data_IF_829039017971
#
_entry.id   IF_829039017971
#
_cell.length_a   1.000
_cell.length_b   1.000
_cell.length_c   1.000
_cell.angle_alpha   90.00
_cell.angle_beta   90.00
_cell.angle_gamma   90.00
#
_symmetry.space_group_name_H-M   'P 1'
#
loop_
_entity.id
_entity.type
_entity.pdbx_description
1 polymer ?
#
# COMPACT_ATOMS: atom_id res chain seq x y z
N UNK A 1 -4.47 -11.65 -27.28
CA UNK A 1 -4.84 -10.77 -26.39
C UNK A 1 -4.44 -10.72 -24.70
N UNK A 2 -3.94 -9.71 -24.63
CA UNK A 2 -3.52 -9.24 -23.30
C UNK A 2 -4.46 -10.26 -22.10
N UNK A 3 -3.98 -11.40 -21.13
CA UNK A 3 -4.65 -11.88 -20.54
C UNK A 3 -5.08 -10.60 -19.12
N UNK A 4 -6.36 -10.68 -18.50
CA UNK A 4 -6.14 -9.95 -17.29
C UNK A 4 -5.36 -9.63 -16.37
N UNK A 5 -5.38 -8.72 -15.53
CA UNK A 5 -4.65 -8.87 -14.16
C UNK A 5 -5.20 -9.90 -13.45
N UNK A 6 -4.31 -10.77 -12.20
CA UNK A 6 -4.52 -11.71 -11.81
C UNK A 6 -5.38 -11.66 -10.49
N UNK A 7 -6.18 -10.34 -10.05
CA UNK A 7 -6.79 -9.88 -9.47
C UNK A 7 -7.90 -9.26 -9.90
N UNK A 8 -9.23 -9.16 -9.40
CA UNK A 8 -10.36 -7.94 -9.77
C UNK A 8 -9.77 -6.94 -9.10
N UNK A 9 -9.76 -5.53 -10.56
CA UNK A 9 -8.97 -4.47 -10.02
C UNK A 9 -10.16 -3.63 -10.76
N UNK A 10 -10.18 -1.85 -10.76
CA UNK A 10 -10.42 -0.96 -11.08
C UNK A 10 -9.36 0.01 -11.61
N UNK A 11 -9.47 0.36 -12.92
CA UNK A 11 -8.19 1.05 -13.33
C UNK A 11 -8.71 2.05 -14.07
N UNK A 12 -8.19 3.48 -13.78
CA UNK A 12 -7.94 4.68 -14.61
C UNK A 12 -6.43 4.65 -15.17
N UNK A 13 -6.80 4.40 -16.72
CA UNK A 13 -5.76 4.76 -17.37
C UNK A 13 -4.89 6.29 -17.42
N UNK A 14 -3.58 6.10 -17.35
CA UNK A 14 -3.28 7.21 -17.60
C UNK A 14 -3.87 8.34 -18.85
N UNK A 15 -3.30 9.81 -19.40
CA UNK A 15 -3.46 10.35 -20.14
C UNK A 15 -2.14 9.98 -21.18
N UNK A 16 -1.05 10.22 -20.52
CA UNK A 16 0.43 9.57 -21.10
C UNK A 16 0.04 8.49 -22.32
N UNK A 17 0.57 8.95 -23.41
CA UNK A 17 0.65 7.62 -24.37
C UNK A 17 1.69 6.29 -23.88
N UNK A 18 2.80 7.12 -23.28
CA UNK A 18 3.47 5.69 -23.11
C UNK A 18 4.31 5.80 -21.59
N UNK A 19 5.11 5.24 -21.13
CA UNK A 19 5.44 5.27 -20.17
C UNK A 19 5.26 6.00 -18.37
N UNK A 20 3.85 5.64 -18.51
CA UNK A 20 2.63 6.09 -17.42
C UNK A 20 3.67 5.62 -16.04
N UNK A 21 3.74 6.30 -14.80
CA UNK A 21 3.66 6.67 -13.61
C UNK A 21 2.55 5.68 -13.13
N UNK A 22 2.69 4.52 -12.24
CA UNK A 22 2.02 3.69 -11.51
C UNK A 22 1.45 3.93 -10.31
N UNK A 23 0.47 4.51 -10.17
CA UNK A 23 -0.04 4.28 -8.57
C UNK A 23 -1.26 2.81 -8.33
N UNK A 24 -0.73 2.01 -7.38
CA UNK A 24 -1.38 0.25 -7.19
C UNK A 24 -2.19 1.19 -5.49
N UNK A 25 -3.41 1.17 -5.61
CA UNK A 25 -4.06 1.11 -4.19
C UNK A 25 -4.81 -0.45 -3.98
N UNK A 26 -4.08 -0.17 -2.47
CA UNK A 26 -4.63 -1.55 -1.68
C UNK A 26 -5.18 -1.22 -0.58
N UNK A 27 -6.55 -1.75 -0.57
CA UNK A 27 -7.47 -1.32 0.82
C UNK A 27 -7.90 -1.63 2.01
N UNK A 28 -8.27 -1.90 2.92
CA UNK A 28 -8.51 -2.21 4.25
C UNK A 28 -8.79 -3.28 4.45
N UNK A 29 -8.82 -4.23 5.59
CA UNK A 29 -10.12 -5.38 5.82
C UNK A 29 -11.34 -4.95 5.64
N UNK A 30 -11.85 -5.95 5.32
CA UNK A 30 -13.27 -6.16 4.87
C UNK A 30 -14.00 -4.87 3.84
N UNK A 31 -12.74 -4.41 2.91
CA UNK A 31 -13.02 -3.64 1.81
C UNK A 31 -13.02 -3.77 0.51
N UNK A 32 -12.92 -3.58 -0.29
CA UNK A 32 -12.88 -3.59 -2.06
C UNK A 32 -11.95 -2.30 -2.60
N UNK A 33 -12.11 -2.89 -4.15
CA UNK A 33 -11.11 -2.25 -4.97
C UNK A 33 -11.55 -0.60 -5.42
N UNK A 34 -12.99 -0.60 -4.85
CA UNK A 34 -13.44 0.79 -5.15
C UNK A 34 -13.39 1.71 -3.73
N UNK A 35 -13.19 1.37 -2.76
CA UNK A 35 -12.66 2.34 -2.07
C UNK A 35 -11.49 3.00 -2.05
N UNK A 36 -10.52 3.36 -1.85
CA UNK A 36 -9.32 3.88 -2.15
C UNK A 36 -9.50 4.36 -3.59
N UNK A 37 -10.04 3.78 -4.55
CA UNK A 37 -9.89 4.13 -6.10
C UNK A 37 -11.22 5.48 -6.22
N UNK A 38 -11.68 5.50 -5.10
CA UNK A 38 -12.49 7.50 -5.17
C UNK A 38 -11.64 8.37 -4.77
N UNK A 39 -10.59 8.40 -4.77
CA UNK A 39 -9.21 9.31 -4.67
C UNK A 39 -8.94 9.45 -6.01
N UNK A 40 -9.18 8.52 -6.70
CA UNK A 40 -8.48 9.01 -8.27
C UNK A 40 -9.20 9.55 -8.88
N UNK A 41 -10.07 10.43 -8.77
CA UNK A 41 -10.70 11.57 -9.47
C UNK A 41 -9.96 12.89 -9.10
N UNK A 42 -8.93 13.19 -8.13
CA UNK A 42 -8.69 14.36 -7.51
C UNK A 42 -6.62 14.23 -7.82
N UNK A 43 -6.62 12.40 -8.06
CA UNK A 43 -5.11 12.61 -8.27
C UNK A 43 -4.98 12.82 -9.64
N UNK A 44 -3.48 13.35 -9.78
CA UNK A 44 -3.04 13.55 -11.29
C UNK A 44 -3.05 12.23 -12.47
N UNK A 45 -4.02 13.08 -13.57
CA UNK A 45 -4.01 12.72 -14.92
C UNK A 45 -3.16 12.15 -15.12
N UNK A 46 -2.28 12.03 -15.30
CA UNK A 46 -0.72 11.25 -15.87
C UNK A 46 -0.75 9.82 -14.68
N UNK A 47 -1.15 10.30 -13.43
CA UNK A 47 -1.09 7.97 -13.31
C UNK A 47 -2.10 7.26 -13.75
N UNK A 48 -1.41 6.32 -14.21
CA UNK A 48 -2.09 4.99 -14.26
C UNK A 48 -2.29 4.30 -12.70
N UNK A 49 -3.85 4.95 -12.11
CA UNK A 49 -4.29 3.69 -11.33
C UNK A 49 -4.70 3.07 -10.89
N UNK A 50 -4.27 1.81 -10.54
CA UNK A 50 -4.95 0.80 -9.98
C UNK A 50 -5.23 0.58 -8.90
N UNK A 51 -6.60 -0.29 -8.40
CA UNK A 51 -7.29 -0.46 -7.55
C UNK A 51 -7.68 -1.53 -7.69
N UNK A 52 -6.82 -2.96 -6.39
CA UNK A 52 -6.78 -4.39 -6.83
C UNK A 52 -7.66 -4.58 -5.31
N UNK A 53 -8.60 -5.05 -5.60
CA UNK A 53 -9.34 -6.48 -4.75
C UNK A 53 -8.46 -7.66 -4.52
N UNK A 54 -8.50 -7.84 -2.71
CA UNK A 54 -7.96 -8.62 -2.28
C UNK A 54 -8.95 -10.05 -2.29
N UNK A 55 -7.61 -10.73 -2.00
CA UNK A 55 -8.32 -12.32 -2.89
C UNK A 55 -9.19 -13.01 -1.88
N UNK A 56 -9.28 -12.64 -0.49
CA UNK A 56 -10.13 -13.65 0.26
C UNK A 56 -11.45 -13.03 0.74
N UNK A 57 -12.54 -13.39 -0.10
CA UNK A 57 -14.05 -12.83 0.26
C UNK A 57 -13.79 -13.17 1.62
N UNK A 58 -15.05 -11.72 3.00
CA UNK A 58 -15.54 -11.86 4.12
C UNK A 58 -16.71 -12.29 3.76
N UNK A 59 -17.66 -12.94 5.11
CA UNK A 59 -18.89 -12.90 4.71
C UNK A 59 -19.36 -12.25 5.86
N UNK A 60 -20.61 -11.09 5.71
CA UNK A 60 -21.42 -10.93 4.83
C UNK A 60 -20.84 -10.15 3.66
N UNK A 61 -20.18 -9.55 3.80
CA UNK A 61 -19.19 -8.62 2.32
C UNK A 61 -17.69 -8.25 3.12
N UNK A 62 -17.23 -7.84 2.04
CA UNK A 62 -15.73 -7.22 1.53
C UNK A 62 -14.85 -8.44 1.50
N UNK A 63 -13.85 -7.69 1.61
CA UNK A 63 -12.08 -8.90 1.25
C UNK A 63 -10.97 -8.82 2.45
N UNK A 64 -10.26 -9.48 2.21
CA UNK A 64 -9.31 -9.34 2.92
C UNK A 64 -7.79 -9.85 2.38
N UNK A 65 -6.86 -9.44 2.62
CA UNK A 65 -5.37 -10.00 2.14
C UNK A 65 -4.84 -10.79 2.78
N UNK A 66 -5.48 -10.81 4.48
CA UNK A 66 -4.78 -11.93 4.87
C UNK A 66 -5.79 -12.09 5.95
N UNK A 67 -5.98 -13.53 6.65
CA UNK A 67 -7.21 -13.21 8.04
C UNK A 67 -6.53 -13.06 9.09
N UNK A 68 -7.25 -12.05 9.78
CA UNK A 68 -7.06 -11.87 11.12
C UNK A 68 -7.71 -12.82 12.23
N UNK A 69 -6.49 -13.54 13.46
CA UNK A 69 -7.33 -14.41 13.79
C UNK A 69 -7.09 -14.18 15.25
N UNK A 70 -7.90 -14.89 16.12
CA UNK A 70 -8.07 -14.86 17.70
C UNK A 70 -8.11 -15.72 18.28
N UNK A 71 -7.00 -16.20 19.39
CA UNK A 71 -6.86 -17.23 20.27
C UNK A 71 -7.91 -17.31 21.39
N UNK A 72 -8.50 -18.13 22.59
CA UNK A 72 -9.18 -18.04 23.13
C UNK A 72 -8.75 -17.24 24.14
N UNK A 73 -7.69 -16.57 24.45
CA UNK A 73 -7.29 -15.39 25.29
C UNK A 73 -7.48 -13.74 24.34
N UNK A 74 -8.10 -14.10 23.32
CA UNK A 74 -8.48 -13.16 22.53
C UNK A 74 -6.77 -12.34 22.13
N UNK A 75 -5.83 -13.30 22.03
CA UNK A 75 -4.33 -12.36 21.41
C UNK A 75 -4.83 -12.83 19.83
N UNK A 76 -4.44 -11.10 19.37
CA UNK A 76 -4.51 -11.29 18.07
C UNK A 76 -3.06 -11.75 17.19
N UNK A 77 -3.37 -12.68 16.33
CA UNK A 77 -2.22 -13.13 15.04
C UNK A 77 -2.81 -12.49 13.78
N UNK A 78 -1.53 -12.27 12.71
CA UNK A 78 -1.97 -11.62 11.31
C UNK A 78 -1.86 -13.81 10.74
N UNK A 79 -2.56 -14.52 9.60
CA UNK A 79 -1.97 -15.11 8.53
C UNK A 79 -0.87 -14.93 7.97
N UNK A 80 0.37 -15.44 8.00
CA UNK A 80 1.47 -15.45 7.23
C UNK A 80 2.01 -15.70 5.92
N UNK A 81 1.00 -16.53 5.86
CA UNK A 81 1.06 -17.76 4.75
C UNK A 81 -0.03 -16.60 3.73
N UNK A 82 -1.10 -16.64 4.46
CA UNK A 82 -2.06 -15.80 3.47
C UNK A 82 -1.73 -14.20 2.98
N UNK A 83 -0.82 -13.84 3.87
CA UNK A 83 -0.28 -12.66 3.75
C UNK A 83 0.73 -12.29 2.82
N UNK A 84 1.59 -13.41 2.69
CA UNK A 84 2.61 -13.54 1.61
C UNK A 84 2.01 -14.39 0.35
N UNK A 85 0.87 -14.98 0.16
CA UNK A 85 0.12 -15.42 -1.05
C UNK A 85 -0.46 -14.13 -1.83
N UNK A 86 -0.77 -13.17 -0.82
CA UNK A 86 -1.23 -12.06 -2.05
C UNK A 86 -0.53 -10.53 -1.90
N UNK A 87 0.71 -10.85 -1.32
CA UNK A 87 2.11 -10.10 -1.91
C UNK A 87 2.34 -10.36 -3.06
N UNK A 88 2.57 -12.04 -3.11
CA UNK A 88 2.69 -12.78 -4.54
C UNK A 88 1.74 -12.36 -5.34
N UNK A 89 0.47 -12.50 -5.07
CA UNK A 89 -0.27 -11.92 -6.00
C UNK A 89 -0.45 -11.10 -6.72
N UNK A 90 -0.13 -9.56 -6.03
CA UNK A 90 0.21 -8.27 -6.11
C UNK A 90 0.81 -7.89 -7.20
N UNK A 91 2.24 -8.74 -6.65
CA UNK A 91 3.61 -8.73 -7.77
C UNK A 91 3.24 -9.13 -8.77
N UNK A 92 2.70 -10.07 -9.18
CA UNK A 92 1.94 -10.57 -10.01
C UNK A 92 1.10 -9.53 -10.75
N UNK A 93 0.12 -8.70 -10.49
CA UNK A 93 -0.73 -7.57 -11.13
C UNK A 93 0.61 -6.74 -11.71
N UNK A 94 1.50 -6.12 -10.61
CA UNK A 94 2.50 -5.02 -11.16
C UNK A 94 3.10 -5.17 -12.10
N UNK A 95 3.74 -6.75 -12.52
CA UNK A 95 4.54 -6.85 -13.57
C UNK A 95 3.47 -7.09 -14.48
N UNK A 96 2.35 -7.44 -14.62
CA UNK A 96 1.70 -7.59 -16.11
C UNK A 96 1.03 -6.00 -15.91
N UNK A 97 0.73 -5.11 -15.31
CA UNK A 97 0.26 -4.02 -15.33
C UNK A 97 1.51 -3.14 -16.28
N UNK A 98 2.81 -3.32 -16.66
CA UNK A 98 3.55 -3.05 -17.47
C UNK A 98 3.14 -3.13 -19.14
N UNK A 99 2.79 -4.51 -19.18
CA UNK A 99 2.38 -4.31 -20.25
C UNK A 99 1.13 -4.78 -20.67
N UNK A 100 0.48 -4.51 -19.67
CA UNK A 100 -1.22 -4.01 -19.98
C UNK A 100 -1.54 -2.74 -20.54
N UNK A 101 -0.73 -1.97 -19.56
CA UNK A 101 -1.02 -0.31 -19.37
C UNK A 101 0.22 0.45 -19.90
N UNK A 102 0.88 0.27 -20.77
CA UNK A 102 2.27 0.51 -21.00
C UNK A 102 3.04 1.27 -20.15
N UNK A 103 3.75 1.20 -18.95
CA UNK A 103 3.93 1.91 -17.33
C UNK A 103 5.13 2.01 -17.30
N UNK A 104 5.66 2.72 -17.08
CA UNK A 104 7.18 3.03 -16.21
C UNK A 104 7.26 2.06 -15.29
N UNK A 105 8.12 1.04 -15.33
CA UNK A 105 8.70 0.22 -14.56
C UNK A 105 9.88 0.64 -13.51
N UNK A 106 9.98 2.12 -13.65
CA UNK A 106 10.81 2.77 -12.97
C UNK A 106 10.45 3.82 -12.29
N UNK A 107 8.73 3.76 -12.11
CA UNK A 107 8.08 4.54 -11.62
C UNK A 107 6.93 4.26 -10.84
N UNK A 108 6.75 3.37 -10.38
CA UNK A 108 5.64 2.41 -9.54
C UNK A 108 5.57 3.10 -7.79
N UNK A 109 4.55 3.35 -7.48
CA UNK A 109 4.00 3.83 -6.44
C UNK A 109 2.79 2.92 -5.81
N UNK A 110 2.92 2.75 -4.41
CA UNK A 110 1.93 2.17 -3.51
C UNK A 110 1.24 3.02 -2.62
N UNK A 111 -0.18 2.83 -2.78
CA UNK A 111 -0.57 3.68 -1.77
C UNK A 111 -1.78 3.00 -0.78
N UNK A 112 -1.53 2.20 0.44
CA UNK A 112 -2.30 1.27 1.05
C UNK A 112 -3.37 1.57 2.31
N UNK A 113 -4.15 1.36 2.68
CA UNK A 113 -4.75 1.90 4.06
C UNK A 113 -4.94 0.58 4.93
N UNK A 114 -4.50 0.83 5.93
CA UNK A 114 -5.15 -0.51 6.80
C UNK A 114 -4.21 -1.48 6.60
N UNK A 115 -4.93 -2.66 6.43
CA UNK A 115 -3.90 -4.20 6.40
C UNK A 115 -3.24 -3.98 4.63
N UNK A 116 -3.58 -3.10 3.74
CA UNK A 116 -3.32 -2.39 2.72
C UNK A 116 -2.04 -1.44 2.88
N UNK A 117 -1.77 -1.01 4.00
CA UNK A 117 -0.98 -0.04 4.41
C UNK A 117 0.44 -0.76 4.58
N UNK A 118 -0.16 -1.78 5.39
CA UNK A 118 0.86 -2.97 6.14
C UNK A 118 1.62 -3.59 4.87
N UNK A 119 0.76 -4.11 4.15
CA UNK A 119 0.96 -5.13 2.73
C UNK A 119 1.89 -4.70 1.92
N UNK A 120 1.78 -2.37 1.74
CA UNK A 120 2.20 -1.88 0.62
C UNK A 120 3.73 -1.20 1.28
N UNK A 121 4.24 -1.43 2.96
CA UNK A 121 4.96 -1.32 3.36
C UNK A 121 6.09 -2.93 3.14
N UNK A 122 5.29 -3.93 3.48
CA UNK A 122 6.43 -5.24 3.46
C UNK A 122 6.69 -5.70 2.19
N UNK A 123 5.51 -5.28 1.18
CA UNK A 123 5.98 -5.31 -0.46
C UNK A 123 7.04 -4.52 -0.87
N UNK A 124 7.36 -3.21 -0.62
CA UNK A 124 8.64 -2.21 -0.82
C UNK A 124 9.87 -2.73 0.03
N UNK A 125 9.62 -3.37 1.44
CA UNK A 125 10.93 -3.70 1.56
C UNK A 125 11.30 -5.11 1.31
N UNK A 126 10.67 -6.12 0.97
CA UNK A 126 10.93 -7.28 0.55
C UNK A 126 11.38 -7.03 -0.90
N UNK A 127 10.97 -5.84 -1.99
CA UNK A 127 11.17 -6.09 -3.27
C UNK A 127 11.87 -4.11 -3.55
N UNK A 128 12.29 -4.00 -2.88
CA UNK A 128 13.18 -2.68 -2.79
C UNK A 128 12.93 -2.18 -4.43
N UNK A 129 13.99 -2.86 -5.45
CA UNK A 129 14.46 -2.60 -6.41
C UNK A 129 12.71 -2.59 -7.66
N UNK A 130 12.01 -2.86 -6.99
CA UNK A 130 10.11 -2.32 -7.94
C UNK A 130 9.57 -1.41 -7.42
N UNK A 131 9.78 -0.69 -6.59
CA UNK A 131 8.95 0.38 -5.94
C UNK A 131 9.62 1.76 -5.80
N UNK A 132 8.99 2.95 -5.91
CA UNK A 132 9.65 4.18 -6.23
C UNK A 132 8.82 4.96 -4.44
N UNK A 133 7.90 5.19 -4.60
CA UNK A 133 7.10 5.66 -3.65
C UNK A 133 5.77 4.89 -2.45
N UNK A 134 6.01 5.06 -1.68
CA UNK A 134 4.71 4.48 -0.52
C UNK A 134 4.13 5.18 0.13
N UNK A 135 2.75 5.29 -0.26
CA UNK A 135 1.92 5.77 0.69
C UNK A 135 0.87 4.92 1.69
N UNK A 136 1.54 4.86 3.02
CA UNK A 136 1.31 4.36 3.84
C UNK A 136 0.01 5.06 4.97
N UNK A 137 -1.51 4.33 4.95
CA UNK A 137 -1.76 5.11 5.81
C UNK A 137 -2.83 4.17 6.53
N UNK A 138 -2.67 5.12 7.76
CA UNK A 138 -3.21 3.51 8.98
C UNK A 138 -2.98 2.94 9.13
N UNK A 139 -1.80 2.34 9.23
CA UNK A 139 -0.84 1.07 9.24
C UNK A 139 0.11 0.70 10.20
N UNK A 140 1.27 0.00 10.14
CA UNK A 140 2.58 -0.43 10.66
C UNK A 140 3.32 -1.38 10.09
N UNK A 141 4.46 -1.30 10.25
CA UNK A 141 5.45 -2.56 9.68
C UNK A 141 4.97 -3.54 10.88
N UNK A 142 4.47 -4.60 9.75
CA UNK A 142 3.89 -6.02 10.60
C UNK A 142 5.67 -6.70 9.87
N UNK A 143 6.73 -7.51 11.26
CA UNK A 143 8.25 -7.53 11.10
C UNK A 143 7.77 -9.20 10.84
N UNK A 144 6.61 -9.79 10.76
CA UNK A 144 6.70 -11.26 10.79
C UNK A 144 6.34 -11.61 8.65
N UNK A 145 5.79 -10.06 8.18
CA UNK A 145 5.41 -10.18 7.19
C UNK A 145 7.29 -9.84 6.34
N UNK A 146 8.08 -9.22 6.59
CA UNK A 146 9.55 -9.22 5.82
C UNK A 146 10.24 -10.53 6.32
N UNK A 147 11.47 -9.95 4.82
CA UNK A 147 11.95 -10.82 5.02
C UNK A 147 13.25 -10.42 5.48
N UNK A 148 14.62 -11.40 5.76
CA UNK A 148 16.22 -10.26 5.73
C UNK A 148 16.08 -9.27 5.45
N UNK A 149 16.59 -8.28 6.22
CA UNK A 149 16.96 -7.03 5.54
C UNK A 149 18.29 -6.75 4.29
N UNK A 150 18.32 -6.28 3.21
CA UNK A 150 18.95 -6.18 2.20
C UNK A 150 19.78 -5.32 2.27
N UNK A 151 21.19 -4.91 1.52
CA UNK A 151 22.18 -3.70 2.13
C UNK A 151 21.68 -2.56 1.71
N UNK A 152 21.45 -1.33 2.65
CA UNK A 152 21.29 -0.16 2.75
C UNK A 152 21.25 0.82 1.58
N UNK A 153 22.01 0.38 0.82
CA UNK A 153 22.06 0.16 -1.27
C UNK A 153 20.68 0.31 -2.01
N UNK A 154 20.17 -0.89 -1.20
CA UNK A 154 18.78 -1.15 -2.14
C UNK A 154 18.00 -0.69 -1.81
N UNK A 155 17.90 0.73 -0.60
CA UNK A 155 16.54 1.09 -0.08
C UNK A 155 16.80 2.14 -0.44
N UNK A 156 17.81 3.16 -0.83
CA UNK A 156 18.10 4.56 -1.15
C UNK A 156 17.21 5.09 -1.81
N UNK A 157 16.83 4.60 -3.17
CA UNK A 157 16.00 5.15 -4.23
C UNK A 157 14.33 5.45 -3.59
N UNK A 158 13.87 4.57 -2.26
CA UNK A 158 12.83 4.78 -1.36
C UNK A 158 12.18 5.90 -1.29
N UNK A 159 11.03 5.93 -0.96
CA UNK A 159 10.43 7.41 -0.22
C UNK A 159 9.37 6.79 0.14
N UNK A 160 9.08 7.11 0.93
CA UNK A 160 7.74 6.67 2.48
C UNK A 160 7.04 7.83 2.74
N UNK A 161 5.73 8.00 2.48
CA UNK A 161 5.08 9.03 3.14
C UNK A 161 4.23 7.81 3.98
N UNK A 162 4.03 8.13 5.77
CA UNK A 162 3.14 7.37 6.20
C UNK A 162 2.27 8.36 7.50
N UNK A 163 0.80 8.15 7.50
CA UNK A 163 0.25 8.88 8.25
C UNK A 163 -1.20 8.03 9.62
N UNK A 164 -1.02 8.54 10.37
CA UNK A 164 -1.85 7.73 11.70
C UNK A 164 -3.16 8.17 12.38
N UNK A 165 -4.25 8.06 12.49
CA UNK A 165 -4.91 8.83 12.92
C UNK A 165 -4.66 8.90 14.41
N UNK A 166 -4.55 10.22 15.53
CA UNK A 166 -4.20 10.00 17.07
C UNK A 166 -5.16 9.48 18.07
N UNK A 167 -6.33 9.27 17.48
CA UNK A 167 -7.43 8.50 18.09
C UNK A 167 -8.13 7.16 17.44
N UNK A 168 -6.93 6.76 16.34
CA UNK A 168 -7.39 5.50 16.41
C UNK A 168 -7.34 4.16 17.27
N UNK A 169 -8.70 3.70 17.22
CA UNK A 169 -8.61 2.74 18.08
C UNK A 169 -8.49 1.22 17.32
N UNK A 170 -9.00 1.48 16.10
CA UNK A 170 -8.34 -0.29 15.13
C UNK A 170 -6.92 -0.22 15.73
N UNK A 171 -5.84 0.04 14.71
CA UNK A 171 -4.59 0.24 15.40
C UNK A 171 -3.91 1.41 16.01
N UNK A 172 -3.56 1.05 17.26
CA UNK A 172 -2.77 1.66 18.18
C UNK A 172 -1.61 2.70 17.61
N UNK A 173 -1.81 4.10 17.92
CA UNK A 173 -0.90 5.20 17.09
C UNK A 173 0.34 4.80 17.54
N UNK A 174 0.63 4.08 18.22
CA UNK A 174 2.31 3.98 19.11
C UNK A 174 3.01 2.98 18.20
N UNK A 175 1.86 1.66 17.59
CA UNK A 175 2.31 0.32 16.71
C UNK A 175 2.92 1.79 15.30
N UNK A 176 2.07 2.44 14.93
CA UNK A 176 2.84 3.39 13.38
C UNK A 176 3.72 4.33 13.56
N UNK A 177 4.10 4.73 15.11
CA UNK A 177 5.54 5.83 15.84
C UNK A 177 6.64 4.66 15.23
N UNK A 178 6.67 3.53 15.78
CA UNK A 178 7.85 2.55 14.98
C UNK A 178 7.86 2.41 13.85
N UNK A 179 7.23 2.93 12.99
CA UNK A 179 7.48 2.82 11.23
C UNK A 179 8.72 3.83 10.94
N UNK A 180 8.86 4.74 11.37
CA UNK A 180 9.38 5.97 10.84
C UNK A 180 11.02 5.34 11.71
N UNK A 181 11.30 5.16 12.64
CA UNK A 181 12.14 5.05 12.99
C UNK A 181 12.85 3.81 12.89
N UNK A 182 11.79 2.72 12.50
CA UNK A 182 12.25 1.52 11.15
C UNK A 182 12.81 1.90 9.86
N UNK A 183 12.46 2.72 9.35
CA UNK A 183 12.86 3.09 7.94
C UNK A 183 14.03 4.03 7.88
N UNK A 184 14.52 4.63 9.01
CA UNK A 184 15.56 5.40 9.39
C UNK A 184 16.39 4.84 9.50
N UNK A 185 16.54 3.44 10.12
CA UNK A 185 17.25 2.64 10.81
C UNK A 185 17.69 1.69 9.65
N UNK A 186 17.12 1.68 8.17
CA UNK A 186 17.45 1.42 6.87
C UNK A 186 18.10 2.35 6.23
N UNK A 187 18.53 3.55 6.66
CA UNK A 187 18.56 4.74 5.80
C UNK A 187 17.49 5.39 4.60
N UNK A 188 16.07 4.94 5.07
CA UNK A 188 15.31 5.47 3.68
C UNK A 188 14.70 6.80 4.38
N UNK A 189 14.45 7.44 3.21
CA UNK A 189 14.31 8.65 3.36
C UNK A 189 12.53 8.78 3.34
N UNK A 190 11.29 9.06 4.97
CA UNK A 190 10.08 8.96 5.11
C UNK A 190 9.68 10.32 6.06
N UNK A 191 8.29 10.54 5.43
CA UNK A 191 7.67 11.43 6.12
C UNK A 191 6.29 10.87 7.10
N UNK A 192 6.31 11.38 8.46
CA UNK A 192 5.09 10.89 8.96
C UNK A 192 4.54 12.14 9.54
N UNK A 193 3.15 11.78 9.74
CA UNK A 193 2.49 12.52 10.35
C UNK A 193 0.96 11.82 10.79
N UNK A 194 0.55 12.86 11.67
CA UNK A 194 -0.51 12.28 12.82
C UNK A 194 -1.24 13.63 12.70
N UNK A 195 -2.85 12.86 12.45
CA UNK A 195 -4.26 13.76 12.25
C UNK A 195 -5.21 13.29 13.59
N UNK A 196 -6.15 14.12 13.59
CA UNK A 196 -6.82 14.02 15.03
C UNK A 196 -7.90 13.67 14.37
N UNK A 197 -8.24 12.02 13.47
CA UNK A 197 -8.68 11.28 13.43
C UNK A 197 -8.92 9.40 14.03
N UNK A 198 -9.95 9.18 13.83
CA UNK A 198 -9.78 7.75 14.37
C UNK A 198 -8.91 6.96 13.16
N UNK A 199 -9.75 5.52 12.84
CA UNK A 199 -9.24 4.58 11.96
C UNK A 199 -9.55 5.15 10.33
N UNK A 200 -8.94 5.69 10.18
CA UNK A 200 -9.21 6.65 8.76
C UNK A 200 -8.87 7.75 7.93
N UNK A 201 -8.75 8.39 7.17
CA UNK A 201 -7.92 9.30 6.30
C UNK A 201 -9.03 10.73 6.59
N UNK A 202 -8.13 11.45 7.13
CA UNK A 202 -8.76 13.35 7.44
C UNK A 202 -8.57 13.85 5.77
N UNK A 203 -9.32 14.52 5.24
CA UNK A 203 -9.25 15.77 4.62
C UNK A 203 -7.56 16.53 4.05
N UNK A 204 -7.39 17.17 5.33
CA UNK A 204 -5.91 17.62 5.65
C UNK A 204 -4.62 16.50 5.18
N UNK A 205 -5.07 15.04 5.60
CA UNK A 205 -3.82 14.00 5.11
C UNK A 205 -4.35 13.48 3.95
N UNK A 206 -5.87 13.84 3.42
CA UNK A 206 -5.66 13.07 1.83
C UNK A 206 -4.49 14.32 1.05
N UNK A 207 -5.01 15.56 1.60
CA UNK A 207 -4.39 16.47 0.51
C UNK A 207 -2.38 17.09 0.79
N UNK A 208 -2.30 16.32 2.09
CA UNK A 208 -0.74 16.31 2.11
C UNK A 208 -0.27 15.03 1.34
N UNK A 209 -0.52 14.12 1.19
CA UNK A 209 -0.27 12.70 0.80
C UNK A 209 -0.13 13.03 -1.03
N UNK A 210 -1.20 13.49 -1.19
CA UNK A 210 -1.33 13.98 -2.78
C UNK A 210 -0.03 15.09 -2.98
N UNK A 211 -0.22 16.09 -2.30
CA UNK A 211 1.05 16.77 -2.78
C UNK A 211 2.48 16.25 -2.49
N UNK A 212 2.79 15.76 -1.65
CA UNK A 212 3.79 14.79 -1.46
C UNK A 212 4.13 13.68 -2.46
N UNK A 213 3.19 13.21 -3.01
CA UNK A 213 3.21 12.12 -4.40
C UNK A 213 3.14 12.83 -5.36
N UNK A 214 2.95 14.04 -6.10
CA UNK A 214 2.93 14.98 -7.35
C UNK A 214 4.61 15.09 -7.14
N UNK A 215 5.17 15.80 -6.08
CA UNK A 215 6.84 16.29 -5.94
C UNK A 215 7.38 15.03 -6.31
N UNK A 216 6.74 13.71 -6.59
CA UNK A 216 7.80 12.96 -6.49
C UNK A 216 7.51 11.54 -7.70
N UNK A 217 6.57 12.11 -8.63
CA UNK A 217 6.30 11.35 -9.69
C UNK A 217 6.68 11.68 -11.18
#
# INVERSE_FOLDING_TARGET
MSEPLPLVSVVRKSILSSKAPVLVLLHGYGSNENDLFSFAAELPKELCIIALRAPYGLEPYGHAWYAINFDANQNKWNDVEQAKESMAIIMNCVNSAQSLYDTDPSNISLLGFSQGCILSIALALNHPEKFKNIIGLSGYICKEFLNDPQDEKAYKHLNFYCSHGSSDQVIPVEWARETPKHLESLGIKNHYSEFPVGHGVAAENFFEFKQWLIDRI
#
